data_IF_468104978819
#
_entry.id   IF_468104978819
#
_cell.length_a   1.000
_cell.length_b   1.000
_cell.length_c   1.000
_cell.angle_alpha   90.00
_cell.angle_beta   90.00
_cell.angle_gamma   90.00
#
_symmetry.space_group_name_H-M   'P 1'
#
loop_
_entity.id
_entity.type
_entity.pdbx_description
1 polymer ?
#
# COMPACT_ATOMS: atom_id res chain seq x y z
N UNK A 1 13.59 4.91 24.13
CA UNK A 1 15.04 5.14 22.97
C UNK A 1 14.96 5.37 22.15
N UNK A 2 15.14 6.92 21.82
CA UNK A 2 15.20 7.20 20.23
C UNK A 2 16.32 7.03 19.92
N UNK A 3 17.10 7.12 18.78
CA UNK A 3 18.33 7.03 18.06
C UNK A 3 18.20 7.78 16.38
N UNK A 4 19.17 9.57 16.56
CA UNK A 4 19.41 9.29 15.29
C UNK A 4 20.20 9.31 14.44
N UNK A 5 19.63 8.81 13.26
CA UNK A 5 20.49 8.41 12.41
C UNK A 5 20.64 9.15 10.96
N UNK A 6 21.82 9.71 11.17
CA UNK A 6 22.01 10.80 10.19
C UNK A 6 22.59 10.02 8.64
N UNK A 7 21.85 10.20 7.70
CA UNK A 7 22.58 9.70 6.25
C UNK A 7 23.15 10.67 5.68
N UNK A 8 24.41 10.85 4.96
CA UNK A 8 25.19 11.23 4.24
C UNK A 8 24.30 11.95 3.15
N UNK A 9 24.60 12.97 2.24
CA UNK A 9 24.46 13.48 0.89
C UNK A 9 25.05 12.24 0.49
N UNK A 10 23.61 11.75 -1.14
CA UNK A 10 24.34 10.91 -2.06
C UNK A 10 24.63 9.27 -1.50
N UNK A 11 24.03 8.60 -0.11
CA UNK A 11 23.84 7.56 -0.06
C UNK A 11 22.91 6.93 -0.45
N UNK A 12 22.93 6.23 -1.01
CA UNK A 12 21.89 4.81 -1.91
C UNK A 12 21.24 3.66 -1.12
N UNK A 13 21.73 3.58 -0.04
CA UNK A 13 21.42 2.76 1.34
C UNK A 13 21.78 3.15 2.63
N UNK A 14 20.47 2.35 3.85
CA UNK A 14 21.14 2.08 5.34
C UNK A 14 21.21 1.05 5.71
N UNK A 15 22.04 0.87 6.24
CA UNK A 15 22.29 -0.28 6.83
C UNK A 15 22.52 -0.45 8.48
N UNK A 16 21.23 -1.64 9.21
CA UNK A 16 20.90 -0.82 10.45
C UNK A 16 21.60 -2.50 11.22
N UNK A 17 22.67 -2.51 11.75
CA UNK A 17 22.76 -3.29 12.83
C UNK A 17 22.71 -3.53 13.88
N UNK A 18 22.64 -4.57 14.68
CA UNK A 18 22.40 -4.67 16.34
C UNK A 18 23.15 -6.35 16.73
N UNK A 19 24.13 -5.89 17.43
CA UNK A 19 25.21 -7.11 18.06
C UNK A 19 24.56 -7.22 19.61
N UNK A 20 24.84 -8.27 20.19
CA UNK A 20 24.47 -8.96 21.63
C UNK A 20 23.48 -8.54 22.31
N UNK A 21 22.54 -8.73 21.50
CA UNK A 21 20.65 -7.98 22.01
C UNK A 21 20.92 -9.31 22.98
N UNK A 22 19.87 -9.44 24.32
CA UNK A 22 18.98 -10.22 24.49
C UNK A 22 18.08 -10.40 25.47
N UNK A 23 17.46 -11.29 25.97
CA UNK A 23 15.45 -11.25 26.04
C UNK A 23 15.07 -11.35 24.57
N UNK A 24 13.89 -10.89 24.88
CA UNK A 24 13.54 -10.54 23.41
C UNK A 24 13.65 -10.46 22.07
N UNK A 25 14.95 -9.90 22.40
CA UNK A 25 15.55 -8.58 20.99
C UNK A 25 14.72 -7.50 21.74
N UNK A 26 15.35 -6.50 20.05
CA UNK A 26 15.08 -5.50 19.55
C UNK A 26 13.66 -5.75 18.89
N UNK A 27 12.56 -5.08 19.01
CA UNK A 27 11.17 -5.09 18.88
C UNK A 27 10.66 -3.40 18.86
N UNK A 28 9.51 -3.64 17.67
CA UNK A 28 9.36 -2.28 17.55
C UNK A 28 10.11 -1.00 16.74
N UNK A 29 10.58 -1.10 15.98
CA UNK A 29 12.07 -0.32 15.57
C UNK A 29 10.85 0.22 14.09
N UNK A 30 11.35 1.77 14.59
CA UNK A 30 10.67 2.65 13.18
C UNK A 30 11.86 3.71 13.17
N UNK A 31 11.97 3.49 11.46
CA UNK A 31 12.80 4.77 10.50
C UNK A 31 11.56 5.17 10.62
N UNK A 32 11.66 6.91 10.83
CA UNK A 32 11.44 7.67 10.05
C UNK A 32 11.94 9.24 9.69
N UNK A 33 11.94 9.63 8.53
CA UNK A 33 12.65 10.73 8.18
C UNK A 33 11.96 11.81 9.39
N UNK A 34 13.14 12.95 9.24
CA UNK A 34 13.17 14.48 10.35
C UNK A 34 11.43 14.71 10.11
N UNK A 35 10.95 14.87 11.28
CA UNK A 35 9.40 15.65 10.92
C UNK A 35 8.23 15.23 11.08
N UNK A 36 8.40 13.65 11.44
CA UNK A 36 7.07 12.42 11.97
C UNK A 36 6.77 12.13 12.74
N UNK A 37 5.90 12.55 13.46
CA UNK A 37 5.56 12.09 14.89
C UNK A 37 5.17 10.77 14.98
N UNK A 38 6.41 9.81 15.40
CA UNK A 38 5.58 8.46 15.92
C UNK A 38 4.81 8.33 16.46
N UNK A 39 3.86 8.78 17.15
CA UNK A 39 2.46 8.63 18.13
C UNK A 39 1.53 8.49 17.21
N UNK A 40 1.63 9.32 15.63
CA UNK A 40 0.64 9.61 14.59
C UNK A 40 1.04 8.08 13.63
N UNK A 41 0.13 6.89 14.10
CA UNK A 41 0.20 5.67 12.99
C UNK A 41 -0.51 5.90 11.77
N UNK A 42 0.37 7.04 11.07
CA UNK A 42 0.11 7.57 9.78
C UNK A 42 1.24 7.07 9.32
N UNK A 43 1.29 6.15 8.55
CA UNK A 43 2.31 5.10 7.93
C UNK A 43 2.49 6.32 6.48
N UNK A 44 1.40 7.47 5.91
CA UNK A 44 1.83 8.18 4.49
C UNK A 44 2.56 9.10 5.24
N UNK A 45 3.23 10.43 4.11
CA UNK A 45 3.42 11.37 4.91
C UNK A 45 2.74 12.12 3.76
N UNK A 46 3.27 13.65 4.80
CA UNK A 46 2.00 14.91 4.31
C UNK A 46 2.88 15.01 2.56
N UNK A 47 3.60 15.36 2.13
CA UNK A 47 4.28 15.02 1.27
C UNK A 47 3.95 13.88 0.18
N UNK A 48 3.78 12.88 0.10
CA UNK A 48 3.29 11.69 -0.70
C UNK A 48 1.52 11.98 -0.63
N UNK A 49 0.68 12.63 0.30
CA UNK A 49 -0.38 12.36 -0.10
C UNK A 49 -0.61 14.17 -0.89
N UNK A 50 0.10 15.04 -0.52
CA UNK A 50 -0.26 16.20 -1.71
C UNK A 50 0.39 15.63 -3.07
N UNK A 51 1.06 14.60 -3.20
CA UNK A 51 2.04 14.49 -4.27
C UNK A 51 0.69 13.86 -5.19
N UNK A 52 0.09 13.12 -4.52
CA UNK A 52 -0.73 11.64 -4.89
C UNK A 52 -2.00 12.47 -5.23
N UNK A 53 -2.69 13.38 -3.97
CA UNK A 53 -3.81 14.30 -4.60
C UNK A 53 -3.66 15.35 -5.70
N UNK A 54 -2.69 15.20 -6.86
CA UNK A 54 -2.60 16.12 -7.66
C UNK A 54 -3.75 14.98 -8.90
N UNK A 55 -3.45 13.71 -9.10
CA UNK A 55 -4.33 12.79 -9.76
C UNK A 55 -5.86 12.91 -9.53
N UNK A 56 -6.40 12.54 -10.50
CA UNK A 56 -8.24 12.69 -10.45
C UNK A 56 -8.19 10.94 -10.03
N UNK A 57 -7.39 9.91 -10.44
CA UNK A 57 -7.40 8.43 -9.90
C UNK A 57 -6.22 7.92 -9.28
N UNK A 58 -5.77 7.20 -8.35
CA UNK A 58 -5.06 6.36 -8.17
C UNK A 58 -5.21 4.81 -8.15
N UNK A 59 -4.02 4.17 -8.92
CA UNK A 59 -4.24 2.77 -9.48
C UNK A 59 -3.56 1.91 -8.19
N UNK A 60 -4.31 0.93 -7.17
CA UNK A 60 -3.69 0.06 -6.58
C UNK A 60 -3.66 -0.95 -7.28
N UNK A 61 -2.04 -1.75 -7.66
CA UNK A 61 -1.97 -2.93 -8.28
C UNK A 61 -1.51 -4.04 -7.25
N UNK A 62 -2.03 -5.07 -7.04
CA UNK A 62 -1.58 -6.19 -6.51
C UNK A 62 -0.58 -6.71 -7.28
N UNK A 63 0.30 -6.37 -7.52
CA UNK A 63 1.53 -7.31 -8.03
C UNK A 63 2.50 -7.74 -7.19
N UNK A 64 1.43 -9.27 -6.97
CA UNK A 64 2.63 -10.00 -6.88
C UNK A 64 2.97 -10.88 -4.76
N UNK A 65 1.81 -10.54 -4.30
CA UNK A 65 1.87 -10.79 -2.73
C UNK A 65 3.26 -10.21 -2.29
N UNK A 66 3.94 -8.68 -2.86
CA UNK A 66 5.24 -8.29 -2.61
C UNK A 66 5.43 -8.10 -1.42
N UNK A 67 4.47 -7.28 -0.56
CA UNK A 67 4.40 -6.71 0.88
C UNK A 67 3.48 -7.47 1.86
N UNK A 68 2.91 -8.56 0.96
CA UNK A 68 1.91 -9.25 2.29
C UNK A 68 0.52 -8.04 2.23
N UNK A 69 0.38 -7.23 1.53
CA UNK A 69 -0.41 -5.75 1.83
C UNK A 69 -1.82 -6.45 1.69
N UNK A 70 -2.35 -6.24 3.01
CA UNK A 70 -3.63 -6.31 3.56
C UNK A 70 -4.61 -5.24 2.66
N UNK A 71 -5.71 -5.75 1.92
CA UNK A 71 -6.38 -4.85 1.59
C UNK A 71 -6.90 -3.91 2.52
N UNK A 72 -6.89 -4.18 3.45
CA UNK A 72 -6.88 -2.70 4.48
C UNK A 72 -6.24 -1.98 4.41
N UNK A 73 -5.16 -1.68 3.49
CA UNK A 73 -4.33 -0.65 3.21
C UNK A 73 -5.11 0.06 2.11
N UNK A 74 -5.56 0.08 1.59
CA UNK A 74 -6.32 0.97 0.15
C UNK A 74 -7.11 1.46 0.74
N UNK A 75 -8.33 1.79 1.35
CA UNK A 75 -9.29 2.33 2.09
C UNK A 75 -8.40 3.13 2.92
N UNK A 76 -7.47 2.88 4.05
CA UNK A 76 -6.65 3.76 4.68
C UNK A 76 -6.05 4.61 3.59
N UNK A 77 -5.11 3.95 3.11
CA UNK A 77 -4.30 5.97 1.74
C UNK A 77 -5.46 6.44 1.18
N UNK A 78 -6.52 5.96 0.83
CA UNK A 78 -7.40 6.71 -0.42
C UNK A 78 -8.23 7.60 0.67
N UNK A 79 -8.04 7.53 1.87
CA UNK A 79 -9.48 8.38 2.50
C UNK A 79 -8.14 9.34 3.37
N UNK A 80 -7.16 9.15 3.14
CA UNK A 80 -5.95 10.10 3.58
C UNK A 80 -6.15 10.93 2.43
N UNK A 81 -6.53 11.08 1.50
CA UNK A 81 -6.62 11.69 -0.44
C UNK A 81 -7.68 12.69 -0.25
N UNK A 82 -7.41 13.88 -0.69
CA UNK A 82 -8.47 14.73 -0.96
C UNK A 82 -9.87 14.39 -1.27
N UNK A 83 -11.23 14.28 -0.91
CA UNK A 83 -12.26 13.95 -1.41
C UNK A 83 -12.57 13.63 -3.25
N UNK A 84 -11.53 14.28 -4.07
CA UNK A 84 -12.02 14.20 -5.35
C UNK A 84 -11.04 13.18 -5.74
N UNK A 85 -10.08 12.42 -5.30
CA UNK A 85 -9.54 11.11 -5.96
C UNK A 85 -9.86 10.02 -5.99
N UNK A 86 -10.63 9.20 -6.79
CA UNK A 86 -11.13 7.88 -6.71
C UNK A 86 -9.73 6.72 -7.14
N UNK A 87 -9.99 5.49 -6.91
CA UNK A 87 -9.27 4.66 -7.12
C UNK A 87 -9.98 3.23 -7.90
N UNK A 88 -8.31 3.26 -8.71
CA UNK A 88 -8.91 1.91 -9.14
C UNK A 88 -8.12 0.68 -8.65
N UNK A 89 -8.89 -0.27 -8.98
CA UNK A 89 -8.52 -1.97 -8.52
C UNK A 89 -8.54 -2.94 -9.34
N UNK A 90 -7.64 -3.98 -9.17
CA UNK A 90 -7.45 -4.95 -9.65
C UNK A 90 -8.29 -6.37 -9.05
N UNK A 91 -8.90 -6.99 -10.09
CA UNK A 91 -9.86 -7.94 -9.31
C UNK A 91 -8.90 -9.23 -10.10
N UNK A 92 -8.13 -10.23 -9.41
CA UNK A 92 -7.07 -11.40 -10.14
C UNK A 92 -7.51 -12.21 -10.91
N UNK A 93 -7.21 -12.72 -12.14
CA UNK A 93 -8.00 -13.90 -12.43
C UNK A 93 -7.94 -14.86 -11.92
N UNK A 94 -9.03 -15.87 -11.43
CA UNK A 94 -9.17 -16.66 -10.81
C UNK A 94 -9.80 -16.90 -9.16
N UNK A 95 -10.07 -15.06 -9.17
CA UNK A 95 -10.43 -15.07 -7.91
C UNK A 95 -12.14 -15.41 -7.49
N UNK A 96 -12.23 -16.30 -6.38
CA UNK A 96 -13.24 -16.84 -5.99
C UNK A 96 -14.12 -15.32 -5.51
N UNK A 97 -15.86 -16.01 -5.73
CA UNK A 97 -16.58 -15.34 -5.46
C UNK A 97 -16.69 -14.67 -3.85
N UNK A 98 -15.75 -15.90 -2.99
CA UNK A 98 -15.26 -15.30 -1.35
C UNK A 98 -14.71 -14.01 -1.76
N UNK A 99 -13.59 -14.34 -2.35
CA UNK A 99 -12.65 -12.64 -2.71
C UNK A 99 -12.95 -11.89 -2.82
N UNK A 100 -14.00 -11.63 -3.71
CA UNK A 100 -14.78 -10.63 -4.48
C UNK A 100 -15.73 -10.22 -3.27
N UNK A 101 -16.43 -10.92 -2.45
CA UNK A 101 -17.03 -10.23 -1.85
C UNK A 101 -16.44 -9.83 -0.48
N UNK A 102 -15.02 -10.33 -0.07
CA UNK A 102 -14.57 -9.55 1.33
C UNK A 102 -14.01 -8.15 0.40
N UNK A 103 -13.27 -8.08 -0.41
CA UNK A 103 -13.02 -7.03 -0.98
C UNK A 103 -13.93 -6.14 -0.77
N UNK A 104 -15.39 -6.31 -1.45
CA UNK A 104 -16.46 -5.41 -1.88
C UNK A 104 -16.75 -5.02 -0.26
N UNK A 105 -17.25 -6.08 0.66
CA UNK A 105 -17.48 -5.96 2.04
C UNK A 105 -16.59 -4.70 2.93
N UNK A 106 -14.78 -5.08 2.25
CA UNK A 106 -13.62 -4.49 2.94
C UNK A 106 -14.23 -2.30 2.91
N UNK A 107 -13.96 -2.27 1.51
CA UNK A 107 -14.57 -1.23 0.60
C UNK A 107 -15.57 -0.31 1.33
N UNK A 108 -16.29 -1.13 1.25
CA UNK A 108 -18.13 -0.44 1.94
C UNK A 108 -17.86 -0.19 3.38
N UNK A 109 -17.19 -0.84 4.09
CA UNK A 109 -17.00 -0.38 5.89
C UNK A 109 -16.04 0.64 5.86
N UNK A 110 -15.11 0.62 5.04
CA UNK A 110 -13.58 1.30 5.29
C UNK A 110 -13.67 2.65 4.23
N UNK A 111 -14.14 2.16 2.75
CA UNK A 111 -13.63 3.32 2.34
C UNK A 111 -14.48 4.76 2.44
N UNK A 112 -14.45 6.16 2.33
CA UNK A 112 -14.88 7.29 2.52
C UNK A 112 -16.32 6.91 1.47
N UNK A 113 -17.51 6.92 1.59
CA UNK A 113 -18.51 6.97 0.34
C UNK A 113 -18.40 7.35 -0.68
N UNK A 114 -18.18 8.85 -0.99
CA UNK A 114 -17.87 9.40 -1.79
C UNK A 114 -16.89 9.22 -2.90
N UNK A 115 -15.78 8.10 -2.76
CA UNK A 115 -15.01 7.31 -3.04
C UNK A 115 -15.32 6.89 -4.41
N UNK A 116 -15.64 7.07 -6.28
CA UNK A 116 -15.75 6.19 -6.87
C UNK A 116 -14.79 4.98 -6.91
N UNK A 117 -15.21 3.53 -6.99
CA UNK A 117 -14.30 2.55 -7.59
C UNK A 117 -14.41 1.64 -8.62
N UNK A 118 -13.12 2.19 -9.23
CA UNK A 118 -13.26 1.46 -10.89
C UNK A 118 -12.85 0.11 -10.71
N UNK A 119 -13.02 -0.77 -11.04
CA UNK A 119 -12.44 -2.46 -11.12
C UNK A 119 -12.02 -2.76 -12.73
N UNK A 120 -11.17 -3.45 -12.50
CA UNK A 120 -10.39 -4.19 -13.62
C UNK A 120 -10.21 -5.47 -13.23
N UNK A 121 -10.36 -6.28 -14.65
CA UNK A 121 -10.55 -7.88 -14.23
C UNK A 121 -9.04 -8.38 -14.68
N UNK A 122 -8.16 -8.84 -13.59
CA UNK A 122 -7.14 -9.46 -14.09
C UNK A 122 -5.92 -7.80 -14.58
N UNK A 123 -4.79 -8.70 -14.93
CA UNK A 123 -3.67 -8.09 -15.13
C UNK A 123 -2.95 -8.79 -16.29
N UNK A 124 -2.30 -7.93 -16.95
CA UNK A 124 -1.09 -8.28 -18.30
C UNK A 124 -1.91 -9.60 -19.19
N UNK A 125 -3.33 -9.81 -19.34
CA UNK A 125 -4.12 -10.53 -20.00
C UNK A 125 -3.65 -10.92 -21.62
N UNK A 126 -2.78 -10.18 -21.85
CA UNK A 126 -2.36 -10.03 -23.22
C UNK A 126 -0.64 -10.72 -23.28
N UNK A 127 -0.44 -11.29 -21.65
CA UNK A 127 1.25 -11.49 -21.59
C UNK A 127 1.29 -13.36 -21.73
N UNK A 128 1.02 -14.04 -22.36
CA UNK A 128 0.96 -15.67 -22.62
C UNK A 128 2.11 -16.14 -21.71
N UNK A 129 3.20 -15.31 -21.22
CA UNK A 129 3.90 -15.69 -20.53
C UNK A 129 3.54 -16.46 -18.78
N UNK A 130 1.96 -15.80 -18.85
CA UNK A 130 1.34 -16.08 -17.71
C UNK A 130 -0.12 -16.97 -17.87
N UNK A 131 -0.33 -17.97 -16.48
CA UNK A 131 -1.79 -18.48 -16.47
C UNK A 131 -3.02 -17.54 -16.97
N UNK A 132 -2.65 -16.06 -16.87
CA UNK A 132 -4.12 -15.34 -16.89
C UNK A 132 -4.17 -15.01 -18.01
N UNK A 133 -3.17 -15.25 -19.12
CA UNK A 133 -3.48 -14.80 -20.32
C UNK A 133 -4.73 -15.43 -21.32
N UNK A 134 -5.02 -16.46 -20.85
CA UNK A 134 -5.86 -17.69 -21.53
C UNK A 134 -7.40 -17.24 -21.09
N UNK A 135 -7.66 -15.79 -20.33
CA UNK A 135 -8.72 -15.79 -19.84
C UNK A 135 -9.95 -15.12 -20.60
N UNK A 136 -9.10 -14.55 -21.59
CA UNK A 136 -9.25 -13.94 -22.75
C UNK A 136 -10.05 -15.01 -24.19
N UNK A 137 -9.38 -15.91 -24.25
CA UNK A 137 -9.82 -17.19 -25.37
C UNK A 137 -10.67 -17.51 -25.10
#
# INVERSE_FOLDING_TARGET
LSALVIIPQGATQIMLSFTSTSGPGLQNISVLQPGYDLALKSNITNLMVTHLSRFSIICFMDWTTTNTNLQETIPFIANQLNSNVDIWINIPYGATDDYVLNVAQLMLNQLNPTINIYVEFSNELWNFIFAQATANL
#
